data_IF_300127668619
#
_entry.id   IF_300127668619
#
_cell.length_a   1.000
_cell.length_b   1.000
_cell.length_c   1.000
_cell.angle_alpha   90.00
_cell.angle_beta   90.00
_cell.angle_gamma   90.00
#
_symmetry.space_group_name_H-M   'P 1'
#
loop_
_entity.id
_entity.type
_entity.pdbx_description
1 polymer ?
#
# COMPACT_ATOMS: atom_id res chain seq x y z
N UNK A 1 3.54 3.99 -62.87
CA UNK A 1 2.76 4.79 -62.66
C UNK A 1 1.70 4.39 -61.66
N UNK A 2 1.57 5.84 -60.88
CA UNK A 2 0.84 5.91 -59.84
C UNK A 2 -1.17 4.79 -60.59
N UNK A 3 -1.14 5.19 -61.19
CA UNK A 3 -2.16 4.41 -62.27
C UNK A 3 -2.35 2.79 -62.48
N UNK A 4 -0.81 2.18 -62.21
CA UNK A 4 -0.58 0.92 -62.38
C UNK A 4 -1.09 0.12 -61.26
N UNK A 5 -1.40 0.43 -59.93
CA UNK A 5 -1.33 -0.18 -58.32
C UNK A 5 -3.10 -0.19 -58.27
N UNK A 6 -3.40 -1.37 -58.04
CA UNK A 6 -4.75 -1.56 -57.48
C UNK A 6 -5.27 -0.70 -56.68
N UNK A 7 -6.03 -0.01 -56.28
CA UNK A 7 -6.85 0.23 -54.95
C UNK A 7 -6.44 0.02 -53.32
N UNK A 8 -6.46 -1.14 -53.58
CA UNK A 8 -6.11 -2.48 -51.89
C UNK A 8 -4.73 -2.26 -51.74
N UNK A 9 -4.05 -2.48 -52.71
CA UNK A 9 -2.59 -2.12 -52.69
C UNK A 9 -1.87 -1.07 -52.07
N UNK A 10 -2.92 -0.14 -52.64
CA UNK A 10 -2.54 1.44 -52.18
C UNK A 10 -2.75 1.82 -50.72
N UNK A 11 -4.55 1.09 -50.47
CA UNK A 11 -4.53 1.32 -48.83
C UNK A 11 -3.82 0.53 -47.80
N UNK A 12 -3.55 -0.37 -48.42
CA UNK A 12 -2.70 -1.53 -47.53
C UNK A 12 -1.23 -0.76 -47.36
N UNK A 13 -0.41 0.09 -48.36
CA UNK A 13 0.71 -0.05 -48.07
C UNK A 13 0.64 1.73 -47.34
N UNK A 14 -0.32 2.26 -47.31
CA UNK A 14 -0.73 3.53 -46.49
C UNK A 14 -0.88 3.38 -45.34
N UNK A 15 -1.75 2.02 -45.22
CA UNK A 15 -2.13 1.48 -43.52
C UNK A 15 -1.02 0.81 -42.88
N UNK A 16 0.34 0.41 -44.04
CA UNK A 16 1.12 -0.35 -42.97
C UNK A 16 2.05 1.00 -42.66
N UNK A 17 2.51 2.23 -43.55
CA UNK A 17 3.26 3.04 -43.04
C UNK A 17 2.70 3.85 -42.29
N UNK A 18 1.65 4.26 -42.03
CA UNK A 18 0.81 4.64 -40.89
C UNK A 18 1.17 3.99 -40.01
N UNK A 19 1.10 2.62 -39.58
CA UNK A 19 1.54 1.76 -38.33
C UNK A 19 2.57 2.03 -38.20
N UNK A 20 4.02 1.70 -39.19
CA UNK A 20 5.08 1.56 -38.86
C UNK A 20 5.37 3.11 -38.00
N UNK A 21 4.74 4.31 -38.31
CA UNK A 21 5.20 5.79 -38.38
C UNK A 21 4.52 5.27 -36.37
N UNK A 22 3.49 5.35 -36.27
CA UNK A 22 2.74 5.00 -35.26
C UNK A 22 3.62 4.51 -33.91
N UNK A 23 4.04 3.21 -34.65
CA UNK A 23 5.03 2.24 -33.45
C UNK A 23 6.55 2.80 -33.40
N UNK A 24 6.92 3.74 -34.47
CA UNK A 24 7.64 4.32 -34.00
C UNK A 24 7.81 5.42 -33.40
N UNK A 25 7.11 6.62 -32.97
CA UNK A 25 6.30 7.74 -32.36
C UNK A 25 6.46 6.81 -31.00
N UNK A 26 5.29 5.57 -31.04
CA UNK A 26 5.01 5.05 -29.25
C UNK A 26 6.76 4.72 -28.78
N UNK A 27 7.82 3.99 -29.58
CA UNK A 27 8.90 3.90 -29.08
C UNK A 27 10.00 4.75 -28.60
N UNK A 28 9.31 6.05 -29.54
CA UNK A 28 10.68 7.12 -29.28
C UNK A 28 9.82 8.08 -27.62
N UNK A 29 8.89 7.99 -27.09
CA UNK A 29 7.76 8.93 -26.62
C UNK A 29 8.22 7.73 -25.43
N UNK A 30 8.25 5.92 -25.44
CA UNK A 30 9.05 5.17 -24.76
C UNK A 30 10.34 5.35 -24.11
N UNK A 31 11.08 5.98 -25.37
CA UNK A 31 12.79 6.50 -24.56
C UNK A 31 12.36 7.20 -23.82
N UNK A 32 11.93 8.23 -24.25
CA UNK A 32 11.85 9.84 -23.52
C UNK A 32 11.68 9.09 -22.07
N UNK A 33 10.01 9.01 -21.87
CA UNK A 33 9.86 9.01 -20.85
C UNK A 33 10.56 7.65 -19.88
N UNK A 34 10.88 6.77 -20.43
CA UNK A 34 12.06 5.90 -19.66
C UNK A 34 12.96 6.42 -19.05
N UNK A 35 13.57 7.56 -19.52
CA UNK A 35 15.11 7.87 -18.40
C UNK A 35 14.43 9.16 -17.46
N UNK A 36 13.31 9.34 -17.40
CA UNK A 36 12.56 10.05 -16.54
C UNK A 36 11.43 9.29 -15.47
N UNK A 37 12.00 7.87 -15.27
CA UNK A 37 11.23 7.16 -13.90
C UNK A 37 11.63 7.50 -13.01
N UNK A 38 11.33 7.84 -12.08
CA UNK A 38 11.73 8.37 -10.57
C UNK A 38 11.50 9.98 -10.92
N UNK A 39 11.20 10.54 -11.42
CA UNK A 39 11.10 12.28 -11.57
C UNK A 39 9.23 12.60 -11.72
N UNK A 40 9.55 13.92 -11.21
CA UNK A 40 7.97 14.14 -10.52
C UNK A 40 7.50 14.87 -12.34
N UNK A 41 6.45 14.85 -12.48
CA UNK A 41 5.91 14.74 -13.45
C UNK A 41 4.26 15.85 -13.00
N UNK A 42 4.05 16.92 -13.80
CA UNK A 42 2.70 17.73 -13.50
C UNK A 42 2.07 17.14 -14.76
N UNK A 43 0.79 17.26 -14.30
CA UNK A 43 -0.36 16.91 -15.32
C UNK A 43 -1.46 17.49 -14.73
N UNK A 44 -3.07 17.26 -15.34
CA UNK A 44 -3.93 17.94 -15.14
C UNK A 44 -5.10 16.51 -14.89
N UNK A 45 -6.14 16.32 -13.94
CA UNK A 45 -7.02 15.97 -13.45
C UNK A 45 -7.92 15.87 -15.30
N UNK A 46 -8.31 14.28 -15.55
CA UNK A 46 -8.87 14.24 -16.69
C UNK A 46 -10.11 13.57 -16.35
N UNK A 47 -10.19 12.61 -15.46
CA UNK A 47 -11.85 11.77 -15.65
C UNK A 47 -11.11 10.62 -14.64
N UNK A 48 -12.10 10.17 -13.69
CA UNK A 48 -11.92 8.87 -12.76
C UNK A 48 -12.52 7.48 -13.44
N UNK A 49 -11.83 6.27 -13.84
CA UNK A 49 -12.16 5.06 -14.06
C UNK A 49 -11.94 3.72 -13.03
N UNK A 50 -13.08 3.17 -13.06
CA UNK A 50 -12.93 2.22 -11.68
C UNK A 50 -11.92 2.69 -10.70
N UNK A 51 -11.98 3.39 -10.13
CA UNK A 51 -11.08 4.21 -8.90
C UNK A 51 -10.05 4.36 -9.31
N UNK A 52 -9.47 4.11 -10.73
CA UNK A 52 -7.91 4.77 -11.12
C UNK A 52 -8.13 6.42 -11.76
N UNK A 53 -7.24 7.30 -11.31
CA UNK A 53 -7.60 8.75 -11.85
C UNK A 53 -6.36 8.75 -13.57
N UNK A 54 -7.24 8.83 -14.03
CA UNK A 54 -6.71 9.55 -15.35
C UNK A 54 -5.95 10.75 -15.52
N UNK A 55 -4.87 11.03 -15.62
CA UNK A 55 -4.44 12.83 -15.80
C UNK A 55 -3.69 12.54 -17.57
N UNK A 56 -3.91 13.98 -18.19
CA UNK A 56 -3.58 14.69 -19.04
C UNK A 56 -2.36 15.13 -19.11
N UNK A 57 -1.34 14.34 -19.62
CA UNK A 57 0.14 14.99 -19.27
C UNK A 57 0.58 15.73 -20.72
N UNK A 58 -0.53 15.94 -21.45
CA UNK A 58 -0.14 16.53 -22.78
C UNK A 58 0.35 15.59 -24.03
N UNK A 59 1.20 14.76 -24.25
CA UNK A 59 1.56 14.03 -25.19
C UNK A 59 1.48 12.38 -25.06
N UNK A 60 1.07 12.45 -23.50
CA UNK A 60 0.94 10.77 -23.05
C UNK A 60 -0.10 11.12 -22.13
N UNK A 61 -0.83 10.09 -21.82
CA UNK A 61 -2.08 9.65 -21.02
C UNK A 61 -1.18 9.00 -19.17
N UNK A 62 -1.32 9.93 -18.17
CA UNK A 62 -1.25 8.70 -17.23
C UNK A 62 -2.19 8.20 -16.24
N UNK A 63 -1.91 7.57 -15.70
CA UNK A 63 -2.82 6.65 -15.04
C UNK A 63 -2.11 6.75 -13.21
N UNK A 64 -3.20 6.92 -12.68
CA UNK A 64 -2.91 7.02 -11.37
C UNK A 64 -3.66 6.00 -10.70
N UNK A 65 -3.01 4.88 -9.79
CA UNK A 65 -3.85 3.92 -9.87
C UNK A 65 -4.07 3.81 -7.95
N UNK A 66 -5.56 3.55 -7.53
CA UNK A 66 -5.98 3.04 -6.25
C UNK A 66 -4.75 3.07 -5.48
N UNK A 67 -3.85 1.94 -5.42
CA UNK A 67 -2.49 1.82 -4.45
C UNK A 67 -1.83 2.59 -4.47
N UNK A 68 -1.63 3.69 -5.47
CA UNK A 68 -0.69 4.74 -5.68
C UNK A 68 -1.37 6.11 -5.11
N UNK A 69 -2.35 6.10 -5.03
CA UNK A 69 -3.20 7.11 -4.58
C UNK A 69 -2.80 7.53 -2.74
N UNK A 70 -3.14 8.95 -2.41
CA UNK A 70 -3.19 9.54 -1.43
C UNK A 70 -4.56 9.41 -0.60
N UNK A 71 -5.10 8.53 0.47
CA UNK A 71 -6.15 8.44 0.83
C UNK A 71 -7.29 10.02 0.98
N UNK A 72 -6.49 10.97 1.64
CA UNK A 72 -7.14 12.05 1.91
C UNK A 72 -7.03 13.14 0.90
N UNK A 73 -6.44 12.60 -0.71
CA UNK A 73 -6.76 13.58 -1.63
C UNK A 73 -7.95 13.23 -2.47
N UNK A 74 -8.53 14.34 -2.89
CA UNK A 74 -9.78 14.65 -3.84
C UNK A 74 -8.84 15.77 -5.15
N UNK A 75 -9.32 15.11 -6.44
CA UNK A 75 -9.49 15.93 -7.47
C UNK A 75 -10.75 16.55 -7.82
N UNK A 76 -10.75 17.60 -8.21
CA UNK A 76 -11.73 18.26 -9.62
C UNK A 76 -11.12 18.21 -10.71
N UNK A 77 -12.07 18.25 -11.49
CA UNK A 77 -12.15 18.26 -13.54
C UNK A 77 -10.64 19.51 -13.46
N UNK A 78 -9.92 19.21 -14.13
CA UNK A 78 -9.01 19.92 -14.38
C UNK A 78 -7.64 20.47 -13.21
N UNK A 79 -8.01 20.09 -11.88
CA UNK A 79 -7.27 19.99 -11.00
C UNK A 79 -5.30 19.49 -11.46
N UNK A 80 -4.76 20.48 -10.71
CA UNK A 80 -3.05 20.14 -11.12
C UNK A 80 -2.64 19.48 -10.09
N UNK A 81 -2.64 17.97 -10.85
CA UNK A 81 -1.86 16.67 -10.29
C UNK A 81 -0.22 17.03 -10.39
N UNK A 82 0.93 16.76 -9.40
CA UNK A 82 2.24 16.42 -8.89
C UNK A 82 2.50 15.50 -8.75
N UNK A 83 2.51 13.91 -9.88
CA UNK A 83 2.74 12.69 -9.41
C UNK A 83 4.68 12.53 -9.74
N UNK A 84 4.74 11.19 -9.05
CA UNK A 84 5.84 10.88 -9.54
C UNK A 84 5.58 9.39 -10.59
N UNK A 85 6.59 9.58 -11.78
CA UNK A 85 6.68 8.39 -13.10
C UNK A 85 6.70 7.16 -11.88
N UNK A 86 6.23 6.30 -11.83
CA UNK A 86 6.85 4.60 -11.63
C UNK A 86 7.31 3.62 -12.12
N UNK A 87 6.16 3.80 -13.97
CA UNK A 87 6.09 2.89 -14.76
C UNK A 87 6.04 3.13 -15.94
N UNK A 88 5.72 2.89 -17.15
CA UNK A 88 5.53 3.16 -18.43
C UNK A 88 4.82 1.60 -18.93
N UNK A 89 3.43 2.04 -19.18
CA UNK A 89 2.83 0.74 -20.17
C UNK A 89 2.63 1.03 -21.87
N UNK A 90 3.43 0.19 -22.51
CA UNK A 90 2.96 0.15 -23.96
C UNK A 90 1.31 -0.23 -23.75
N UNK A 91 0.68 0.52 -24.56
CA UNK A 91 -0.50 -0.01 -24.68
C UNK A 91 -1.60 0.22 -26.21
N UNK A 92 -2.47 -0.68 -26.57
CA UNK A 92 -2.72 -0.53 -27.63
C UNK A 92 -2.41 1.08 -28.60
N UNK A 93 -3.24 2.20 -27.64
CA UNK A 93 -3.52 3.25 -28.25
C UNK A 93 -2.54 3.96 -27.97
N UNK A 94 -1.26 3.96 -27.60
CA UNK A 94 0.07 4.58 -27.07
C UNK A 94 0.64 4.21 -25.80
N UNK A 95 1.15 5.13 -25.51
CA UNK A 95 1.71 4.94 -24.26
C UNK A 95 1.15 5.75 -22.76
N UNK A 96 1.09 4.86 -21.90
CA UNK A 96 0.43 5.17 -20.13
C UNK A 96 1.68 5.40 -19.09
N UNK A 97 1.46 6.08 -18.24
CA UNK A 97 2.45 6.43 -17.35
C UNK A 97 1.54 6.07 -16.56
N UNK A 98 2.49 5.12 -15.38
CA UNK A 98 1.96 4.61 -14.15
C UNK A 98 2.63 5.84 -12.92
N UNK A 99 1.40 6.63 -12.44
CA UNK A 99 2.05 7.18 -11.51
C UNK A 99 1.83 7.33 -10.37
N UNK A 100 2.33 7.69 -8.99
CA UNK A 100 2.36 7.67 -7.79
C UNK A 100 1.94 8.88 -7.52
N UNK A 101 1.38 9.16 -6.18
CA UNK A 101 1.43 9.87 -4.99
C UNK A 101 1.57 9.42 -3.60
N UNK A 102 1.73 8.05 -3.71
CA UNK A 102 2.03 7.73 -2.05
C UNK A 102 3.94 7.37 -1.94
N UNK A 103 4.42 7.13 -3.04
CA UNK A 103 5.79 6.95 -3.00
C UNK A 103 6.56 8.02 -1.95
N UNK A 104 7.25 7.20 -1.54
CA UNK A 104 8.21 8.77 -0.34
C UNK A 104 9.06 9.27 -1.41
N UNK A 105 9.73 9.34 -2.63
CA UNK A 105 10.04 9.74 -3.80
C UNK A 105 10.00 11.25 -4.41
N UNK A 106 8.28 11.23 -4.25
CA UNK A 106 7.67 12.36 -4.37
C UNK A 106 8.12 13.32 -3.65
N UNK A 107 7.98 12.84 -1.82
CA UNK A 107 8.58 13.98 -1.03
C UNK A 107 9.82 14.43 -1.16
N UNK A 108 10.84 13.66 -1.48
CA UNK A 108 12.32 14.11 -1.86
C UNK A 108 12.40 14.82 -3.26
N UNK A 109 11.69 14.37 -4.27
CA UNK A 109 12.01 15.21 -5.41
C UNK A 109 11.05 16.56 -4.90
N UNK A 110 10.22 16.85 -4.25
CA UNK A 110 9.49 18.21 -4.03
C UNK A 110 10.45 19.17 -3.13
N UNK A 111 11.08 18.25 -2.27
CA UNK A 111 11.89 19.20 -1.31
C UNK A 111 13.06 19.44 -2.08
N UNK A 112 13.66 18.80 -3.10
CA UNK A 112 15.10 18.91 -3.53
C UNK A 112 14.46 19.90 -4.85
N UNK A 113 13.33 20.56 -5.41
CA UNK A 113 12.97 21.70 -5.79
C UNK A 113 12.78 23.24 -4.90
N UNK A 114 12.18 22.91 -3.87
CA UNK A 114 11.95 23.61 -2.63
C UNK A 114 13.26 24.18 -1.71
N UNK A 115 14.09 23.68 -1.57
CA UNK A 115 15.64 23.66 -0.87
C UNK A 115 16.86 23.73 -1.56
N UNK A 116 17.10 24.83 -1.93
CA UNK A 116 18.89 25.04 -2.70
C UNK A 116 19.74 24.15 -2.19
N UNK A 117 19.94 23.98 -0.83
CA UNK A 117 20.88 23.30 0.13
C UNK A 117 20.81 21.91 -0.43
N UNK A 118 19.44 20.97 -0.85
CA UNK A 118 19.81 19.77 -0.94
C UNK A 118 19.81 19.57 -2.84
N UNK A 119 19.21 20.30 -3.42
CA UNK A 119 19.70 20.93 -4.75
C UNK A 119 20.84 20.72 -5.04
N UNK A 120 21.93 21.33 -4.62
CA UNK A 120 23.38 21.82 -3.94
C UNK A 120 23.98 20.57 -3.53
N UNK A 121 23.25 19.80 -3.48
CA UNK A 121 24.33 18.31 -1.97
C UNK A 121 24.61 18.90 -1.28
N UNK A 122 24.51 19.99 0.04
CA UNK A 122 25.28 20.53 1.06
C UNK A 122 24.18 19.31 2.03
N UNK A 123 22.89 19.46 1.86
CA UNK A 123 22.18 18.67 2.81
C UNK A 123 21.80 17.66 2.11
N UNK A 124 21.99 16.38 2.66
CA UNK A 124 21.43 14.83 1.86
C UNK A 124 20.46 14.45 2.74
N UNK A 125 19.40 13.94 2.10
CA UNK A 125 18.65 13.29 2.81
C UNK A 125 18.66 11.74 2.75
N UNK A 126 18.68 11.08 4.27
CA UNK A 126 19.47 9.74 4.31
C UNK A 126 18.08 8.81 4.49
N UNK A 127 16.93 9.55 4.71
CA UNK A 127 15.96 8.12 4.67
C UNK A 127 14.79 9.16 4.86
N UNK A 128 13.86 8.35 3.95
CA UNK A 128 12.04 8.85 3.70
C UNK A 128 11.62 7.96 4.29
N UNK A 129 10.31 7.93 5.53
CA UNK A 129 9.64 7.09 5.67
C UNK A 129 7.98 7.58 6.24
N UNK A 130 7.54 7.54 5.53
CA UNK A 130 5.91 8.02 4.74
C UNK A 130 4.76 7.23 5.07
N UNK A 131 3.67 8.03 5.98
CA UNK A 131 2.42 7.01 5.80
C UNK A 131 1.33 8.26 4.70
N UNK A 132 1.23 7.94 3.34
CA UNK A 132 0.60 9.21 2.45
C UNK A 132 -0.51 9.22 2.95
N UNK A 133 -0.82 10.98 3.31
CA UNK A 133 -2.08 11.72 3.31
C UNK A 133 -2.28 11.50 4.89
N UNK A 134 -1.04 10.98 5.46
CA UNK A 134 -1.26 11.38 7.30
C UNK A 134 0.00 11.90 7.52
N UNK A 135 1.22 11.25 7.56
CA UNK A 135 2.54 12.01 7.89
C UNK A 135 4.03 11.10 7.43
N UNK A 136 5.00 11.59 7.28
CA UNK A 136 6.59 12.03 6.86
C UNK A 136 6.71 12.19 7.82
N UNK A 137 8.67 11.11 7.63
CA UNK A 137 9.78 11.96 8.49
C UNK A 137 10.69 11.47 7.55
N UNK A 138 11.35 12.35 7.89
CA UNK A 138 12.52 12.61 6.96
C UNK A 138 13.77 12.77 7.70
N UNK A 139 15.12 11.86 7.68
CA UNK A 139 16.25 12.37 8.34
C UNK A 139 17.01 12.82 7.54
N UNK A 140 17.70 13.95 7.59
CA UNK A 140 18.72 14.62 7.25
C UNK A 140 20.22 15.15 7.94
N UNK A 141 20.80 15.30 7.10
CA UNK A 141 22.39 15.06 7.26
C UNK A 141 22.91 16.13 6.59
N UNK A 142 24.12 17.00 6.96
CA UNK A 142 24.84 18.21 6.31
C UNK A 142 26.07 17.57 6.43
N UNK A 143 27.07 17.92 4.81
CA UNK A 143 28.21 17.19 4.93
C UNK A 143 28.56 18.81 5.37
N UNK A 144 28.24 20.19 5.65
CA UNK A 144 29.07 21.42 6.01
C UNK A 144 28.47 21.44 7.54
N UNK A 145 29.00 21.82 8.55
CA UNK A 145 29.19 21.49 9.85
C UNK A 145 28.36 23.04 10.62
N UNK A 146 28.94 23.87 9.14
CA UNK A 146 28.02 25.26 9.66
C UNK A 146 26.72 25.34 8.85
N UNK A 147 26.19 24.19 8.64
CA UNK A 147 24.97 24.61 7.87
C UNK A 147 24.34 23.63 8.44
N UNK A 148 22.88 23.98 9.37
CA UNK A 148 21.86 23.40 10.00
C UNK A 148 20.96 22.57 9.19
N UNK A 149 20.91 21.58 9.05
CA UNK A 149 20.28 20.55 7.56
C UNK A 149 18.43 20.43 7.90
N UNK A 150 18.26 21.09 9.21
CA UNK A 150 16.82 21.01 9.87
C UNK A 150 16.58 22.32 9.35
N UNK A 151 16.71 23.13 9.33
CA UNK A 151 16.89 24.56 9.30
C UNK A 151 16.59 24.98 8.06
N UNK A 152 17.70 24.68 7.46
CA UNK A 152 17.61 24.35 5.44
C UNK A 152 16.51 23.95 5.07
N UNK A 153 16.16 23.11 5.34
CA UNK A 153 14.47 22.17 4.49
C UNK A 153 13.63 22.92 5.14
N UNK A 154 13.58 23.23 6.75
CA UNK A 154 11.85 24.12 7.48
C UNK A 154 11.93 25.77 6.87
N UNK A 155 13.50 25.83 6.55
CA UNK A 155 12.70 27.81 6.10
C UNK A 155 12.59 28.42 6.96
N UNK A 156 12.98 29.99 6.58
CA UNK A 156 12.39 31.15 7.55
C UNK A 156 11.19 30.48 7.94
N UNK A 157 11.21 30.38 9.35
CA UNK A 157 9.47 30.48 9.76
C UNK A 157 8.42 29.40 9.54
N UNK A 158 9.22 28.52 9.34
CA UNK A 158 8.39 26.83 8.20
C UNK A 158 8.22 27.49 7.11
N UNK A 159 8.58 28.50 6.11
CA UNK A 159 7.82 28.56 4.67
C UNK A 159 8.14 27.67 3.68
N UNK A 160 9.40 27.10 3.85
CA UNK A 160 9.65 26.28 2.87
C UNK A 160 9.11 24.79 3.07
N UNK A 161 8.71 24.38 4.52
CA UNK A 161 8.30 23.37 4.24
C UNK A 161 6.64 23.26 4.61
N UNK A 162 6.09 24.31 4.98
CA UNK A 162 4.63 24.83 4.56
C UNK A 162 4.04 24.48 3.47
N UNK A 163 5.09 24.81 2.20
CA UNK A 163 5.21 24.72 0.57
C UNK A 163 4.45 23.42 0.43
N UNK A 164 5.79 22.46 0.87
CA UNK A 164 5.84 21.43 1.09
C UNK A 164 4.40 20.48 1.46
N UNK A 165 4.10 21.02 2.55
CA UNK A 165 2.61 19.99 2.97
C UNK A 165 1.60 20.99 2.43
N UNK A 166 1.40 21.50 1.67
CA UNK A 166 0.14 22.21 0.93
C UNK A 166 0.24 21.51 -0.36
N UNK A 167 0.88 20.97 -1.05
CA UNK A 167 1.47 20.37 -2.79
C UNK A 167 1.22 18.92 -1.88
N UNK A 168 0.95 17.74 -0.76
CA UNK A 168 0.69 17.26 -0.49
C UNK A 168 -0.51 17.05 0.58
N UNK A 169 -1.72 18.13 0.22
CA UNK A 169 -3.01 18.18 0.29
C UNK A 169 -2.84 17.80 2.40
N UNK A 170 -2.31 18.84 2.94
CA UNK A 170 -1.82 18.79 4.57
C UNK A 170 -1.42 17.72 4.59
N UNK A 171 -0.24 16.42 4.37
CA UNK A 171 0.49 15.69 4.83
C UNK A 171 1.35 16.69 6.10
N UNK A 172 1.55 15.45 7.04
CA UNK A 172 2.37 16.29 8.44
C UNK A 172 4.02 16.02 7.53
N UNK A 173 4.69 16.74 8.24
CA UNK A 173 6.11 16.36 7.15
C UNK A 173 7.27 16.41 9.05
N UNK A 174 7.68 15.88 9.14
CA UNK A 174 8.89 15.98 10.58
C UNK A 174 9.95 15.71 9.64
N UNK A 175 10.76 17.20 10.26
CA UNK A 175 12.47 17.01 9.82
C UNK A 175 13.23 16.99 10.94
N UNK A 176 13.90 16.19 10.84
CA UNK A 176 14.76 15.58 11.88
C UNK A 176 16.50 15.33 11.36
N UNK A 177 17.04 15.95 12.38
CA UNK A 177 18.97 15.20 12.26
C UNK A 177 19.31 14.00 12.16
N UNK A 178 19.60 13.34 11.23
CA UNK A 178 19.87 12.12 11.14
C UNK A 178 21.41 11.73 12.05
N UNK A 179 21.81 10.98 12.70
CA UNK A 179 22.96 10.62 13.46
C UNK A 179 23.32 8.90 13.11
N UNK A 180 24.47 9.41 13.46
CA UNK A 180 25.10 7.65 13.47
C UNK A 180 24.90 6.85 14.75
N UNK A 181 25.06 7.84 15.57
CA UNK A 181 24.42 7.10 17.16
C UNK A 181 23.18 7.09 17.55
N UNK A 182 22.97 5.48 17.38
CA UNK A 182 21.46 5.15 17.34
C UNK A 182 20.69 5.87 18.87
N UNK A 183 21.35 5.72 19.59
CA UNK A 183 20.68 6.93 20.84
C UNK A 183 20.24 7.97 20.73
N UNK A 184 20.49 8.72 19.56
CA UNK A 184 20.98 10.03 19.15
C UNK A 184 19.67 10.25 18.05
N UNK A 185 19.70 9.42 17.27
CA UNK A 185 18.93 9.07 16.47
C UNK A 185 17.61 8.97 16.70
N UNK A 186 17.63 7.73 17.57
CA UNK A 186 16.01 7.55 18.08
C UNK A 186 15.52 8.52 18.62
N UNK A 187 16.12 9.24 19.46
CA UNK A 187 15.81 10.46 20.08
C UNK A 187 15.27 11.46 19.16
N UNK A 188 15.79 11.48 18.34
CA UNK A 188 14.91 12.40 17.06
C UNK A 188 14.23 12.06 16.56
N UNK A 189 14.15 10.95 16.33
CA UNK A 189 12.63 10.18 15.27
C UNK A 189 11.62 9.98 16.12
N UNK A 190 11.37 10.32 17.53
CA UNK A 190 10.63 9.91 17.96
C UNK A 190 9.60 11.70 18.00
N UNK A 191 10.55 12.72 17.43
CA UNK A 191 10.15 14.03 17.16
C UNK A 191 8.53 14.35 17.13
N UNK A 192 7.60 15.06 17.39
CA UNK A 192 7.62 15.64 18.75
C UNK A 192 7.58 15.52 19.34
N UNK A 193 7.72 14.51 20.37
CA UNK A 193 7.85 14.18 21.55
C UNK A 193 9.68 14.04 22.28
N UNK A 194 9.58 14.82 23.78
CA UNK A 194 10.81 14.93 24.16
C UNK A 194 11.26 13.92 24.95
N UNK A 195 12.39 12.92 24.31
CA UNK A 195 12.94 11.70 25.07
C UNK A 195 14.05 12.53 25.42
N UNK A 196 13.87 12.05 26.83
CA UNK A 196 14.76 11.87 28.46
C UNK A 196 16.52 10.84 27.89
N UNK A 197 15.69 9.73 27.96
CA UNK A 197 16.74 8.35 27.88
C UNK A 197 16.19 7.99 26.39
N UNK A 198 17.41 7.10 26.41
CA UNK A 198 17.06 6.13 24.88
C UNK A 198 18.51 5.13 25.72
N UNK A 199 17.27 4.02 25.73
CA UNK A 199 18.53 2.67 26.12
C UNK A 199 18.37 1.45 25.00
N UNK A 200 19.84 1.23 24.60
CA UNK A 200 19.73 0.22 23.44
C UNK A 200 20.01 -0.81 24.75
N UNK A 201 18.41 -2.10 24.41
CA UNK A 201 18.67 -3.19 25.17
C UNK A 201 19.12 -4.48 23.78
N UNK A 202 18.99 -4.40 23.05
CA UNK A 202 19.63 -5.17 22.26
C UNK A 202 20.11 -4.32 20.45
N UNK A 203 21.38 -5.16 20.17
CA UNK A 203 21.70 -4.10 19.50
C UNK A 203 21.94 -5.38 17.95
N UNK A 204 22.34 -6.66 18.76
CA UNK A 204 21.81 -7.67 17.62
C UNK A 204 20.59 -7.68 16.25
N UNK A 205 19.36 -7.46 17.90
CA UNK A 205 18.34 -7.48 17.27
C UNK A 205 17.54 -5.81 17.00
N UNK A 206 18.48 -5.31 17.11
CA UNK A 206 17.77 -3.60 16.77
C UNK A 206 16.62 -3.58 17.67
N UNK A 207 16.76 -3.80 19.39
CA UNK A 207 16.04 -3.27 19.94
C UNK A 207 16.43 -2.20 20.95
N UNK A 208 15.51 -0.90 21.58
CA UNK A 208 15.86 0.44 22.27
C UNK A 208 14.57 0.15 23.06
N UNK A 209 14.74 1.05 23.98
CA UNK A 209 13.86 1.64 24.58
C UNK A 209 13.74 2.85 25.15
N UNK A 210 13.12 3.50 24.48
CA UNK A 210 12.87 5.37 24.71
C UNK A 210 11.97 5.74 26.31
N UNK A 211 12.77 6.40 27.20
CA UNK A 211 11.85 6.89 28.49
C UNK A 211 11.61 8.50 28.32
N UNK A 212 10.20 8.31 28.10
CA UNK A 212 9.55 10.22 28.50
C UNK A 212 8.63 10.01 29.63
N UNK A 213 8.72 11.18 29.73
CA UNK A 213 7.57 11.66 30.65
C UNK A 213 6.45 11.45 30.45
N UNK A 214 5.54 11.08 31.14
CA UNK A 214 4.25 11.05 30.99
C UNK A 214 3.06 11.56 30.34
N UNK A 215 3.64 13.07 30.43
CA UNK A 215 2.85 14.21 29.49
C UNK A 215 3.47 14.02 27.95
N UNK A 216 4.52 13.43 27.84
CA UNK A 216 5.57 12.82 26.36
C UNK A 216 4.80 11.42 26.01
N UNK A 217 4.24 10.90 27.01
CA UNK A 217 3.57 9.56 26.53
C UNK A 217 3.00 9.68 25.28
N UNK A 218 1.96 9.93 25.45
CA UNK A 218 0.63 10.00 24.61
C UNK A 218 1.51 10.79 22.81
N UNK A 219 2.64 11.47 23.18
CA UNK A 219 2.54 12.00 21.43
C UNK A 219 4.08 11.29 21.37
N UNK A 220 4.46 10.23 22.02
CA UNK A 220 5.27 9.70 21.57
C UNK A 220 5.07 8.21 20.94
N UNK A 221 3.98 8.07 21.31
CA UNK A 221 3.27 6.81 20.50
C UNK A 221 2.73 7.44 19.00
N UNK A 222 1.84 8.61 19.42
CA UNK A 222 1.12 9.15 18.61
C UNK A 222 -0.53 8.66 18.33
N UNK A 223 -0.79 8.79 17.53
CA UNK A 223 -2.43 8.36 16.87
C UNK A 223 -2.21 6.72 16.12
N UNK A 224 -3.20 5.97 17.21
CA UNK A 224 -2.59 4.82 16.68
C UNK A 224 -1.71 4.05 16.52
N UNK A 225 -0.04 4.65 17.29
CA UNK A 225 0.85 4.12 17.12
C UNK A 225 1.82 4.82 15.90
N UNK A 226 1.30 5.74 15.19
CA UNK A 226 1.69 6.08 14.23
C UNK A 226 3.23 7.16 14.03
N UNK A 227 3.76 7.88 14.98
CA UNK A 227 4.54 8.56 15.27
C UNK A 227 6.24 6.84 16.06
N UNK A 228 5.41 6.39 16.62
CA UNK A 228 6.75 4.91 17.32
C UNK A 228 6.87 4.13 15.95
N UNK A 229 5.73 3.75 15.09
CA UNK A 229 6.07 3.15 14.37
C UNK A 229 7.04 3.54 13.04
N UNK A 230 6.43 5.07 12.71
CA UNK A 230 7.41 5.84 11.70
C UNK A 230 8.56 5.72 12.15
N UNK A 231 9.45 6.14 14.19
CA UNK A 231 10.36 6.13 14.17
C UNK A 231 10.77 4.87 13.87
N UNK A 232 10.08 3.55 14.07
CA UNK A 232 10.70 2.71 13.96
C UNK A 232 11.44 2.08 12.67
N UNK A 233 10.19 2.41 11.95
CA UNK A 233 11.06 1.91 10.12
C UNK A 233 11.94 2.96 9.67
N UNK A 234 12.05 4.40 10.30
CA UNK A 234 12.99 5.15 10.29
C UNK A 234 14.41 4.83 10.45
N UNK A 235 14.36 4.04 12.06
CA UNK A 235 15.56 4.02 12.59
C UNK A 235 16.32 2.94 12.32
N UNK A 236 15.43 1.74 11.41
CA UNK A 236 15.88 0.24 11.66
C UNK A 236 15.75 -0.16 13.02
N UNK A 237 15.51 0.15 13.82
CA UNK A 237 15.13 0.19 15.30
C UNK A 237 13.55 -0.66 16.08
N UNK A 238 13.73 -1.49 16.98
CA UNK A 238 12.21 -1.63 17.36
C UNK A 238 12.17 -0.94 18.58
N UNK A 239 11.78 0.34 18.83
CA UNK A 239 11.47 0.86 19.42
C UNK A 239 10.43 1.22 20.74
N UNK A 240 10.14 0.35 21.44
CA UNK A 240 9.71 0.72 22.84
C UNK A 240 9.80 1.90 23.47
N UNK A 241 8.52 2.93 23.92
CA UNK A 241 8.01 3.80 24.83
C UNK A 241 7.84 3.52 25.69
N UNK A 242 8.02 3.83 26.89
CA UNK A 242 7.91 3.79 28.85
C UNK A 242 8.05 5.27 29.46
N UNK A 243 7.19 5.32 30.31
CA UNK A 243 7.24 6.14 31.25
C UNK A 243 8.41 6.07 32.11
N UNK A 244 8.80 7.22 32.88
CA UNK A 244 10.06 7.13 33.73
C UNK A 244 9.29 6.26 34.73
N UNK A 245 8.41 6.13 35.21
CA UNK A 245 8.35 5.27 36.36
C UNK A 245 7.63 3.87 35.85
N UNK A 246 7.24 3.26 34.41
CA UNK A 246 7.38 1.80 34.07
C UNK A 246 8.87 2.05 34.01
N UNK A 247 9.84 2.15 33.08
CA UNK A 247 11.05 1.95 33.18
C UNK A 247 11.75 1.89 34.24
N UNK A 248 11.75 2.61 35.72
CA UNK A 248 12.29 2.48 36.86
C UNK A 248 11.79 1.26 37.83
N UNK A 249 10.35 0.33 37.27
CA UNK A 249 9.79 -0.95 37.70
C UNK A 249 10.56 -1.93 36.91
N UNK A 250 10.68 -2.04 36.41
CA UNK A 250 11.56 -2.83 34.92
C UNK A 250 13.04 -3.03 35.94
N UNK A 251 13.90 -2.43 36.31
CA UNK A 251 15.18 -2.59 36.78
C UNK A 251 15.72 -2.88 35.95
N UNK A 252 16.35 -1.73 34.85
CA UNK A 252 17.28 -1.56 33.87
C UNK A 252 18.48 -1.61 34.44
N UNK A 253 19.27 -2.70 35.09
CA UNK A 253 20.65 -2.87 35.18
C UNK A 253 21.57 -3.52 33.65
N UNK A 254 22.56 -3.02 33.41
CA UNK A 254 23.54 -3.48 32.54
C UNK A 254 23.42 -4.93 32.18
N UNK A 255 23.38 -5.90 33.21
CA UNK A 255 23.29 -6.98 33.54
C UNK A 255 22.09 -8.02 33.10
N UNK A 256 20.41 -7.42 33.44
CA UNK A 256 19.95 -7.83 33.11
C UNK A 256 18.91 -7.50 31.56
N UNK A 257 19.72 -6.59 30.97
CA UNK A 257 19.00 -5.54 29.96
C UNK A 257 18.57 -6.83 29.04
N UNK A 258 19.17 -8.33 28.48
CA UNK A 258 18.89 -9.00 27.74
C UNK A 258 17.42 -10.03 27.92
N UNK A 259 17.37 -9.46 29.56
CA UNK A 259 16.38 -10.70 30.11
C UNK A 259 15.01 -9.54 30.10
N UNK A 260 15.29 -8.59 30.63
CA UNK A 260 14.15 -6.94 30.13
C UNK A 260 13.76 -7.58 28.44
N UNK A 261 14.73 -7.53 27.51
CA UNK A 261 14.34 -7.22 26.12
C UNK A 261 13.03 -8.39 25.76
N UNK A 262 13.90 -10.00 26.23
CA UNK A 262 13.01 -10.64 26.23
C UNK A 262 10.96 -10.92 26.76
N UNK A 263 11.67 -9.85 27.74
CA UNK A 263 9.83 -9.95 28.70
C UNK A 263 9.47 -8.35 27.92
N UNK A 264 9.87 -7.28 27.76
CA UNK A 264 9.38 -6.11 26.66
C UNK A 264 8.79 -6.85 25.16
N UNK A 265 9.48 -7.50 25.00
CA UNK A 265 8.93 -8.03 23.50
C UNK A 265 8.46 -9.13 23.35
N UNK A 266 7.98 -9.68 24.35
CA UNK A 266 7.32 -11.13 24.36
C UNK A 266 5.79 -10.61 25.15
N UNK A 267 5.83 -9.86 25.94
CA UNK A 267 4.68 -9.04 26.79
C UNK A 267 3.63 -8.43 25.79
N UNK A 268 4.09 -7.44 24.61
CA UNK A 268 3.09 -6.96 23.71
C UNK A 268 3.23 -7.28 22.67
N UNK A 269 3.49 -8.23 22.09
CA UNK A 269 2.85 -9.09 20.98
C UNK A 269 1.64 -9.66 21.72
N UNK A 270 0.92 -9.03 21.41
CA UNK A 270 -0.87 -9.48 21.76
C UNK A 270 -0.08 -11.11 21.01
N UNK A 271 -0.28 -12.07 21.59
CA UNK A 271 0.06 -13.13 21.61
C UNK A 271 -1.09 -14.11 20.86
N UNK A 272 -1.04 -13.55 19.32
CA UNK A 272 -2.06 -14.22 18.61
C UNK A 272 -1.75 -15.52 18.55
N UNK A 273 -1.63 -16.44 19.32
CA UNK A 273 -1.67 -17.98 19.43
C UNK A 273 -2.41 -18.24 18.06
N UNK A 274 -1.88 -18.99 17.49
CA UNK A 274 -2.26 -19.29 16.06
C UNK A 274 -3.31 -20.46 16.24
N UNK A 275 -4.29 -20.25 16.67
CA UNK A 275 -5.79 -21.29 17.34
C UNK A 275 -5.93 -22.01 15.82
N UNK A 276 -5.04 -22.85 15.82
CA UNK A 276 -5.76 -23.81 14.19
C UNK A 276 -6.59 -24.82 14.81
N UNK A 277 -6.71 -24.40 15.66
CA UNK A 277 -8.16 -26.26 16.83
C UNK A 277 -9.70 -25.80 17.24
N UNK A 278 -10.11 -25.70 16.72
CA UNK A 278 -11.29 -25.73 17.52
C UNK A 278 -11.36 -25.96 19.20
N UNK A 279 -11.03 -27.02 19.32
CA UNK A 279 -10.46 -27.54 20.75
C UNK A 279 -9.73 -26.25 21.37
N UNK A 280 -9.30 -25.31 20.68
CA UNK A 280 -8.56 -24.29 21.33
C UNK A 280 -9.63 -23.02 21.96
N UNK A 281 -10.60 -23.10 21.20
CA UNK A 281 -11.59 -21.94 21.66
C UNK A 281 -12.59 -22.53 23.02
N UNK A 282 -12.36 -20.75 23.37
CA UNK A 282 -13.42 -20.93 25.00
C UNK A 282 -14.65 -21.17 24.66
N UNK A 283 -15.53 -21.32 24.99
CA UNK A 283 -17.04 -21.35 24.86
C UNK A 283 -17.59 -22.64 23.89
N UNK A 284 -17.07 -23.62 23.50
CA UNK A 284 -18.07 -24.60 23.10
C UNK A 284 -18.30 -25.99 23.66
N UNK A 285 -19.26 -26.80 23.42
CA UNK A 285 -19.88 -27.92 24.42
C UNK A 285 -18.41 -28.46 23.87
N UNK A 286 -17.99 -29.51 25.40
CA UNK A 286 -17.06 -30.52 24.83
C UNK A 286 -17.44 -31.44 24.15
N UNK A 287 -18.84 -32.17 24.02
CA UNK A 287 -19.63 -33.20 23.65
C UNK A 287 -19.12 -32.47 21.88
N UNK A 288 -19.35 -31.45 21.63
CA UNK A 288 -19.02 -31.03 20.01
C UNK A 288 -17.85 -30.94 19.53
N UNK A 289 -16.47 -30.22 20.70
CA UNK A 289 -15.28 -30.68 20.78
C UNK A 289 -14.82 -32.22 20.31
N UNK A 290 -15.43 -32.64 20.45
CA UNK A 290 -15.31 -34.50 20.33
C UNK A 290 -15.59 -34.90 19.81
N UNK A 291 -16.68 -34.56 19.10
CA UNK A 291 -17.80 -35.22 18.01
C UNK A 291 -16.39 -34.66 16.67
N UNK A 292 -16.21 -33.52 16.46
CA UNK A 292 -15.82 -32.84 15.53
C UNK A 292 -14.00 -33.28 15.50
N UNK A 293 -13.64 -33.37 16.81
CA UNK A 293 -11.93 -34.57 16.54
C UNK A 293 -12.26 -35.94 16.34
N UNK A 294 -13.43 -36.62 16.27
CA UNK A 294 -13.80 -38.00 15.79
C UNK A 294 -13.86 -37.96 14.29
N UNK A 295 -14.82 -36.40 13.87
CA UNK A 295 -14.97 -36.59 12.24
C UNK A 295 -13.69 -35.85 11.45
N UNK A 296 -12.14 -35.44 12.07
CA UNK A 296 -11.37 -34.80 11.55
C UNK A 296 -11.32 -34.05 11.08
N UNK A 297 -12.51 -33.04 11.72
CA UNK A 297 -12.90 -31.79 11.57
C UNK A 297 -12.59 -30.47 12.95
N UNK A 298 -11.52 -30.85 12.94
CA UNK A 298 -11.26 -29.94 14.57
C UNK A 298 -10.54 -28.90 14.13
N UNK A 299 -9.81 -28.89 12.97
CA UNK A 299 -9.46 -27.78 12.37
C UNK A 299 -9.72 -26.98 11.80
N UNK A 300 -9.21 -25.46 12.12
CA UNK A 300 -10.73 -24.27 12.01
C UNK A 300 -11.17 -24.07 10.48
N UNK A 301 -9.91 -24.16 10.08
CA UNK A 301 -10.03 -24.07 8.37
C UNK A 301 -11.26 -24.86 7.80
N UNK A 302 -10.94 -26.44 8.30
CA UNK A 302 -11.46 -27.38 7.82
C UNK A 302 -13.14 -27.24 7.97
N UNK A 303 -13.17 -26.90 9.56
CA UNK A 303 -14.76 -26.51 9.93
C UNK A 303 -15.55 -25.49 9.14
N UNK A 304 -15.20 -24.75 8.96
CA UNK A 304 -15.44 -23.52 7.92
C UNK A 304 -15.85 -23.79 6.84
N UNK A 305 -14.95 -24.69 5.85
CA UNK A 305 -15.07 -25.28 4.58
C UNK A 305 -16.29 -25.86 4.79
N UNK A 306 -16.32 -27.05 5.67
CA UNK A 306 -17.35 -27.95 5.90
C UNK A 306 -18.93 -27.51 6.25
N UNK A 307 -18.61 -26.03 7.10
CA UNK A 307 -20.02 -25.55 7.58
C UNK A 307 -20.45 -24.94 6.48
N UNK A 308 -19.58 -24.33 5.12
CA UNK A 308 -19.92 -23.78 4.18
C UNK A 308 -20.55 -24.83 3.43
N UNK A 309 -19.90 -25.49 2.84
CA UNK A 309 -20.35 -26.57 2.08
C UNK A 309 -21.76 -27.55 2.70
N UNK A 310 -21.66 -27.93 3.58
CA UNK A 310 -23.05 -28.34 4.45
C UNK A 310 -22.65 -29.75 4.94
N UNK A 311 -21.22 -29.96 4.65
CA UNK A 311 -20.92 -31.41 4.66
C UNK A 311 -20.35 -31.62 6.48
N UNK A 312 -20.60 -30.40 7.26
CA UNK A 312 -20.65 -30.11 8.59
C UNK A 312 -21.58 -31.08 8.99
N UNK A 313 -23.05 -31.32 8.46
CA UNK A 313 -23.88 -31.80 8.92
C UNK A 313 -24.60 -33.22 8.59
N UNK A 314 -23.50 -34.09 8.26
CA UNK A 314 -23.20 -35.24 8.31
C UNK A 314 -22.32 -36.10 9.18
N UNK A 315 -21.73 -35.61 9.95
CA UNK A 315 -21.49 -36.04 11.50
C UNK A 315 -22.07 -36.34 12.13
N UNK A 316 -22.48 -37.33 12.47
CA UNK A 316 -23.27 -38.43 13.58
C UNK A 316 -23.94 -37.87 14.76
N UNK A 317 -24.37 -36.65 15.50
CA UNK A 317 -24.38 -36.59 16.65
C UNK A 317 -24.42 -34.92 16.93
N UNK A 318 -24.06 -33.96 15.92
CA UNK A 318 -23.75 -32.71 15.42
C UNK A 318 -25.19 -32.12 14.94
N UNK A 319 -25.99 -30.88 15.76
CA UNK A 319 -26.82 -30.67 15.08
C UNK A 319 -26.62 -29.24 14.40
N UNK A 320 -27.16 -28.76 13.96
CA UNK A 320 -27.43 -26.90 13.13
C UNK A 320 -27.22 -25.78 14.03
N UNK A 321 -27.53 -26.18 15.24
CA UNK A 321 -27.91 -25.07 16.28
C UNK A 321 -26.39 -25.25 17.12
N UNK A 322 -25.78 -26.76 16.94
CA UNK A 322 -23.86 -26.41 17.51
C UNK A 322 -23.07 -26.02 16.35
N UNK A 323 -23.43 -25.96 14.93
CA UNK A 323 -22.46 -25.63 13.69
C UNK A 323 -22.78 -24.44 13.95
N UNK A 324 -23.76 -23.66 14.15
CA UNK A 324 -24.12 -21.91 14.35
C UNK A 324 -23.78 -21.71 15.47
N UNK A 325 -23.47 -22.26 16.69
CA UNK A 325 -22.40 -21.73 17.83
C UNK A 325 -21.02 -21.91 17.75
N UNK A 326 -20.87 -23.15 17.32
CA UNK A 326 -19.38 -22.90 16.49
C UNK A 326 -18.69 -21.97 15.32
N UNK A 327 -19.37 -21.79 14.65
CA UNK A 327 -19.21 -20.54 13.82
C UNK A 327 -19.22 -19.50 14.44
N UNK A 328 -20.05 -19.01 15.11
CA UNK A 328 -20.03 -17.58 15.67
C UNK A 328 -19.19 -17.47 16.43
N UNK A 329 -18.87 -18.74 17.62
CA UNK A 329 -16.88 -18.48 18.60
C UNK A 329 -15.99 -17.73 17.30
N UNK A 330 -15.80 -18.87 16.69
CA UNK A 330 -15.18 -18.37 15.43
C UNK A 330 -14.98 -17.30 14.94
N UNK A 331 -16.16 -17.09 14.91
CA UNK A 331 -16.15 -15.30 13.67
C UNK A 331 -15.86 -14.32 15.06
N UNK A 332 -16.00 -14.54 16.54
CA UNK A 332 -15.97 -13.72 17.40
C UNK A 332 -14.38 -13.24 17.81
N UNK A 333 -13.88 -14.38 17.85
CA UNK A 333 -12.41 -14.81 18.52
C UNK A 333 -11.43 -14.89 17.60
N UNK A 334 -11.52 -15.14 15.86
CA UNK A 334 -10.11 -15.67 15.28
C UNK A 334 -10.68 -14.23 13.76
N UNK A 335 -9.52 -13.59 14.20
CA UNK A 335 -9.62 -12.87 12.62
C UNK A 335 -8.77 -13.73 11.38
N UNK A 336 -9.07 -13.79 10.40
CA UNK A 336 -8.79 -14.48 9.74
C UNK A 336 -7.88 -14.07 8.66
N UNK A 337 -6.57 -14.25 8.39
CA UNK A 337 -5.42 -13.37 8.03
C UNK A 337 -5.58 -13.80 6.05
N UNK A 338 -6.57 -12.68 5.60
CA UNK A 338 -6.39 -12.83 3.85
C UNK A 338 -5.16 -12.88 3.29
N UNK A 339 -4.67 -14.28 2.76
CA UNK A 339 -3.28 -14.51 2.41
C UNK A 339 -3.90 -13.97 1.08
N UNK A 340 -2.87 -13.24 0.76
CA UNK A 340 -3.24 -12.47 -0.88
C UNK A 340 -2.49 -13.64 -2.05
N UNK A 341 -3.75 -14.44 -2.26
CA UNK A 341 -3.09 -15.57 -2.81
C UNK A 341 -2.89 -14.86 -4.37
N UNK A 342 -2.01 -14.14 -4.91
CA UNK A 342 -1.20 -13.62 -5.66
C UNK A 342 0.19 -13.65 -6.32
N UNK A 343 0.99 -14.82 -5.29
CA UNK A 343 2.26 -14.75 -5.02
C UNK A 343 2.84 -16.03 -5.21
N UNK A 344 1.98 -17.17 -6.09
CA UNK A 344 2.24 -18.75 -5.83
C UNK A 344 2.02 -19.08 -7.45
N UNK A 345 1.61 -18.51 -8.49
CA UNK A 345 2.03 -19.01 -9.67
C UNK A 345 2.74 -18.61 -10.94
N UNK A 346 4.15 -18.67 -10.60
CA UNK A 346 5.40 -17.73 -11.46
C UNK A 346 6.41 -18.64 -11.38
N UNK A 347 6.79 -20.02 -11.38
CA UNK A 347 7.55 -20.60 -12.15
C UNK A 347 6.41 -22.36 -12.53
N UNK A 348 7.04 -22.23 -14.14
CA UNK A 348 6.20 -23.83 -14.77
C UNK A 348 4.96 -23.66 -15.75
N UNK A 349 5.26 -22.85 -16.17
CA UNK A 349 4.34 -23.36 -18.02
C UNK A 349 4.79 -22.78 -19.14
N UNK A 350 5.15 -23.53 -20.12
CA UNK A 350 5.77 -22.97 -21.49
C UNK A 350 4.54 -22.45 -22.32
N UNK A 351 4.72 -21.33 -23.18
CA UNK A 351 3.42 -21.11 -23.88
C UNK A 351 2.59 -22.10 -24.81
N UNK A 352 1.60 -22.34 -24.45
CA UNK A 352 0.16 -22.80 -25.47
C UNK A 352 -0.47 -21.32 -25.59
N UNK A 353 -0.68 -21.65 -26.77
CA UNK A 353 -1.22 -20.71 -27.67
C UNK A 353 -2.67 -20.45 -27.08
N UNK A 354 -3.66 -19.89 -26.54
CA UNK A 354 -4.98 -19.70 -26.13
C UNK A 354 -5.82 -18.54 -26.90
N UNK A 355 -6.49 -19.07 -27.75
CA UNK A 355 -7.62 -18.67 -28.69
C UNK A 355 -8.16 -17.54 -27.65
N UNK A 356 -8.81 -16.04 -28.00
CA UNK A 356 -9.06 -15.07 -27.22
C UNK A 356 -11.01 -15.66 -27.64
N UNK A 357 -11.42 -15.68 -26.96
CA UNK A 357 -13.28 -15.65 -26.53
C UNK A 357 -13.19 -15.46 -25.41
N UNK A 358 -13.50 -14.07 -25.18
CA UNK A 358 -13.53 -13.18 -23.73
C UNK A 358 -15.69 -13.43 -23.93
N UNK A 359 -16.12 -13.82 -23.65
CA UNK A 359 -17.30 -13.82 -23.85
C UNK A 359 -17.96 -13.25 -22.82
N UNK A 360 -18.17 -11.67 -23.77
CA UNK A 360 -19.28 -10.55 -23.35
C UNK A 360 -20.17 -10.73 -22.54
N UNK A 361 -20.67 -10.45 -21.02
CA UNK A 361 -21.71 -10.73 -20.43
C UNK A 361 -23.05 -9.74 -20.81
N UNK A 362 -23.93 -10.15 -21.24
CA UNK A 362 -25.09 -8.87 -21.69
C UNK A 362 -26.44 -9.43 -20.63
N UNK A 363 -26.45 -7.70 -20.47
CA UNK A 363 -27.66 -8.02 -19.55
C UNK A 363 -28.94 -6.83 -19.75
N UNK A 364 -30.09 -7.18 -19.83
CA UNK A 364 -31.46 -6.69 -19.94
C UNK A 364 -31.46 -5.25 -19.43
N UNK A 365 -31.66 -4.03 -20.08
CA UNK A 365 -31.78 -2.84 -20.35
C UNK A 365 -33.21 -2.43 -19.01
N UNK A 366 -34.36 -3.29 -19.05
CA UNK A 366 -35.29 -3.04 -18.05
C UNK A 366 -35.37 -3.83 -16.80
N UNK A 367 -34.78 -4.73 -16.74
CA UNK A 367 -34.81 -5.80 -15.66
C UNK A 367 -33.78 -6.07 -15.28
N UNK A 368 -32.39 -6.16 -15.74
CA UNK A 368 -31.21 -6.50 -14.99
C UNK A 368 -30.93 -7.99 -15.61
N UNK A 369 -31.60 -8.92 -15.95
CA UNK A 369 -31.07 -10.01 -15.96
C UNK A 369 -30.35 -10.40 -17.70
N UNK A 370 -29.27 -11.17 -16.97
CA UNK A 370 -28.38 -12.18 -17.91
C UNK A 370 -29.20 -12.48 -19.16
N UNK A 371 -28.89 -11.73 -20.40
CA UNK A 371 -29.26 -12.31 -21.81
C UNK A 371 -28.08 -12.77 -22.55
N UNK A 372 -28.06 -13.38 -23.52
CA UNK A 372 -27.14 -13.76 -24.93
C UNK A 372 -27.66 -13.24 -25.98
N UNK A 373 -26.52 -12.76 -26.48
CA UNK A 373 -26.83 -12.22 -28.19
C UNK A 373 -28.25 -12.97 -28.94
N UNK A 374 -27.69 -14.41 -29.18
CA UNK A 374 -29.16 -14.87 -29.79
C UNK A 374 -30.54 -15.19 -28.85
N UNK A 375 -30.72 -14.43 -28.04
CA UNK A 375 -32.15 -13.90 -27.42
C UNK A 375 -32.90 -13.17 -28.41
N UNK A 376 -34.13 -12.58 -29.06
CA UNK A 376 -34.98 -12.14 -29.45
C UNK A 376 -35.67 -11.05 -28.59
N UNK A 377 -35.98 -11.68 -27.39
CA UNK A 377 -36.87 -11.47 -26.26
C UNK A 377 -36.24 -12.14 -24.79
N UNK A 378 -35.86 -10.86 -23.34
CA UNK A 378 -35.75 -11.13 -22.29
C UNK A 378 -36.62 -11.89 -21.65
N UNK A 379 -36.00 -13.05 -21.49
CA UNK A 379 -37.12 -14.50 -20.68
C UNK A 379 -37.67 -14.30 -19.24
N UNK A 380 -37.00 -12.33 -18.76
CA UNK A 380 -37.93 -12.57 -17.51
C UNK A 380 -38.88 -11.41 -17.58
N UNK A 381 -38.68 -10.63 -18.43
CA UNK A 381 -39.63 -9.34 -18.74
C UNK A 381 -40.43 -9.25 -20.02
N UNK A 382 -39.91 -9.62 -20.97
CA UNK A 382 -40.38 -9.94 -22.16
C UNK A 382 -40.19 -9.11 -23.22
N UNK A 383 -39.44 -8.12 -22.58
CA UNK A 383 -39.19 -6.34 -23.41
C UNK A 383 -38.27 -7.36 -24.67
N UNK A 384 -38.67 -6.41 -26.01
CA UNK A 384 -37.77 -7.44 -27.41
C UNK A 384 -36.29 -6.36 -26.85
N UNK A 385 -35.35 -7.34 -27.38
CA UNK A 385 -34.16 -7.19 -27.48
C UNK A 385 -33.50 -6.72 -29.12
N UNK A 386 -33.18 -5.78 -29.23
CA UNK A 386 -32.63 -5.50 -30.94
C UNK A 386 -30.96 -5.38 -30.09
N UNK A 387 -29.83 -6.15 -30.80
CA UNK A 387 -28.64 -6.10 -30.97
C UNK A 387 -27.82 -5.21 -31.89
N UNK A 388 -27.49 -3.60 -31.83
CA UNK A 388 -27.33 -3.43 -33.09
C UNK A 388 -25.70 -3.94 -33.42
N UNK A 389 -24.96 -4.26 -34.66
CA UNK A 389 -24.03 -4.55 -34.83
C UNK A 389 -23.46 -3.01 -35.30
N UNK A 390 -21.86 -3.25 -34.74
CA UNK A 390 -21.14 -2.20 -35.10
C UNK A 390 -19.83 -2.81 -36.04
#
# INVERSE_FOLDING_TARGET
>A
DPHDFERSAVTTGKQAAHQALGESFKDNLYNEYKSKIGEVIIGYYQREHKGSIYVDLGKVEGVLPVKYQSPRETYEKNDRIKALIVDIKKTSSGIQLVLSRSDPKLVENILSVDVPEIADKIVTIKKVVREAGYRTKIAVISDKSDVDPVGACVGLKGTRIQNVIRELSGEKIDVLRYDEDPHVFIKNALSPAEVKKVVVLDEDKKLALAVVSESEFSIAIGKQGQNVRLANRLCDWNIDVKTEEQAAEMDVSETDARKAAENLFNGDSENYEEITSVAQLSGIEPRVVELLKNAELDDIERFVAAAKDGSALKVEGLTQEDIDAVSKVINDTVEFEEEDAADAAAEDAQPQEVSDDEEEEYFCPECGAKISLDMSHCPKCGVELVFEEE
#
